data_IF_817605103536
#
_entry.id   IF_817605103536
#
_cell.length_a   1.000
_cell.length_b   1.000
_cell.length_c   1.000
_cell.angle_alpha   90.00
_cell.angle_beta   90.00
_cell.angle_gamma   90.00
#
_symmetry.space_group_name_H-M   'P 1'
#
loop_
_entity.id
_entity.type
_entity.pdbx_description
1 polymer ?
#
# COMPACT_ATOMS: atom_id res chain seq x y z
N UNK A 1 20.42 -5.25 13.03
CA UNK A 1 20.34 -5.44 11.73
C UNK A 1 19.77 -7.34 11.22
N UNK A 2 18.73 -6.94 10.61
CA UNK A 2 18.20 -7.92 9.87
C UNK A 2 19.41 -8.60 8.17
N UNK A 3 19.80 -9.72 8.27
CA UNK A 3 20.37 -9.96 6.42
C UNK A 3 19.26 -9.71 5.27
N UNK A 4 19.43 -9.05 4.45
CA UNK A 4 18.84 -8.16 3.28
C UNK A 4 19.25 -9.82 2.29
N UNK A 5 17.63 -10.40 2.33
CA UNK A 5 17.83 -11.16 1.14
C UNK A 5 18.08 -11.01 -0.05
N UNK A 6 18.87 -12.05 -0.66
CA UNK A 6 19.40 -11.34 -2.05
C UNK A 6 18.40 -11.81 -2.91
N UNK A 7 17.56 -12.56 -3.18
CA UNK A 7 16.34 -12.44 -3.39
C UNK A 7 15.46 -11.50 -3.69
N UNK A 8 15.25 -10.51 -2.59
CA UNK A 8 14.64 -9.54 -2.66
C UNK A 8 14.78 -8.12 -3.10
N UNK A 9 16.68 -7.88 -3.32
CA UNK A 9 17.24 -7.02 -3.75
C UNK A 9 16.99 -7.31 -5.20
N UNK A 10 17.67 -8.66 -5.70
CA UNK A 10 17.24 -9.18 -7.30
C UNK A 10 16.00 -8.19 -7.72
N UNK A 11 14.89 -8.78 -7.28
CA UNK A 11 13.18 -8.93 -7.45
C UNK A 11 12.65 -7.22 -7.19
N UNK A 12 13.03 -7.08 -5.98
CA UNK A 12 12.50 -5.66 -6.00
C UNK A 12 13.34 -4.58 -6.42
N UNK A 13 14.63 -4.34 -6.33
CA UNK A 13 15.79 -3.37 -6.48
C UNK A 13 16.13 -3.63 -7.76
N UNK A 14 17.16 -4.28 -8.23
CA UNK A 14 17.69 -5.01 -9.45
C UNK A 14 16.98 -5.05 -10.95
N UNK A 15 16.05 -5.84 -10.73
CA UNK A 15 14.57 -5.98 -11.31
C UNK A 15 14.10 -4.81 -11.87
N UNK A 16 13.25 -4.12 -11.35
CA UNK A 16 12.86 -2.70 -11.34
C UNK A 16 13.79 -1.33 -12.11
N UNK A 17 14.89 -1.65 -11.78
CA UNK A 17 15.87 -0.78 -12.09
C UNK A 17 16.69 -1.25 -13.61
N UNK A 18 17.20 -2.32 -13.64
CA UNK A 18 17.04 -2.40 -15.21
C UNK A 18 16.20 -2.44 -16.01
N UNK A 19 14.75 -2.81 -15.90
CA UNK A 19 13.29 -2.49 -16.42
C UNK A 19 13.49 -1.18 -17.11
N UNK A 20 13.25 -0.38 -15.77
CA UNK A 20 13.33 1.61 -16.53
C UNK A 20 14.54 1.78 -17.29
N UNK A 21 15.84 1.34 -17.07
CA UNK A 21 16.57 1.84 -18.09
C UNK A 21 16.21 0.88 -19.04
N UNK A 22 15.95 -0.76 -19.13
CA UNK A 22 15.54 -0.98 -21.06
C UNK A 22 14.71 -0.16 -21.75
N UNK A 23 13.23 0.30 -20.86
CA UNK A 23 12.09 0.91 -21.63
C UNK A 23 12.83 2.10 -21.79
N UNK A 24 13.23 2.83 -20.86
CA UNK A 24 14.10 4.37 -21.14
C UNK A 24 14.36 4.48 -22.50
N UNK A 25 15.26 3.29 -22.90
CA UNK A 25 16.74 3.11 -24.43
C UNK A 25 15.63 2.73 -25.27
N UNK A 26 14.61 2.10 -24.80
CA UNK A 26 13.56 1.56 -25.78
C UNK A 26 12.54 2.56 -26.23
N UNK A 27 12.19 3.47 -25.60
CA UNK A 27 11.40 4.50 -25.52
C UNK A 27 9.89 3.78 -25.48
N UNK A 28 9.88 3.06 -24.38
CA UNK A 28 9.14 1.93 -24.04
C UNK A 28 8.08 2.99 -23.00
N UNK A 29 6.86 2.95 -22.63
CA UNK A 29 6.46 2.89 -21.25
C UNK A 29 6.45 1.63 -19.83
N UNK A 30 6.97 1.87 -19.04
CA UNK A 30 6.83 1.08 -18.03
C UNK A 30 6.13 1.58 -16.58
N UNK A 31 4.99 0.50 -16.30
CA UNK A 31 4.11 1.27 -15.20
C UNK A 31 4.98 -0.44 -13.78
N UNK A 32 5.26 0.57 -12.66
CA UNK A 32 6.01 -0.14 -11.96
C UNK A 32 4.87 -0.25 -10.64
N UNK A 33 4.68 -1.45 -9.67
CA UNK A 33 3.92 -1.49 -8.73
C UNK A 33 4.94 -1.05 -7.74
N UNK A 34 4.81 0.23 -6.97
CA UNK A 34 5.41 0.52 -5.50
C UNK A 34 4.75 -0.08 -5.06
N UNK A 35 5.09 0.77 -3.27
CA UNK A 35 4.48 0.41 -2.15
C UNK A 35 4.40 1.43 -1.73
N UNK A 36 3.72 1.73 -0.88
CA UNK A 36 3.42 2.99 0.88
C UNK A 36 4.03 1.90 1.84
N UNK A 37 4.39 0.73 1.90
CA UNK A 37 5.15 0.03 3.06
C UNK A 37 6.51 0.62 3.04
N UNK A 38 6.93 1.77 2.42
CA UNK A 38 8.17 2.62 2.79
C UNK A 38 8.38 3.67 3.62
N UNK A 39 7.18 4.06 4.25
CA UNK A 39 6.95 4.86 4.97
C UNK A 39 6.45 4.67 6.96
N UNK A 40 6.47 4.97 7.57
CA UNK A 40 5.71 4.86 9.45
C UNK A 40 5.47 6.63 9.47
N UNK A 41 4.36 6.48 9.98
CA UNK A 41 4.14 7.97 10.92
C UNK A 41 5.31 7.88 11.81
N UNK A 42 5.23 9.63 11.98
CA UNK A 42 6.64 10.49 12.43
C UNK A 42 6.19 11.90 13.30
N UNK A 43 6.98 12.52 13.80
CA UNK A 43 6.40 13.50 14.11
C UNK A 43 5.85 14.96 13.05
N UNK A 44 5.96 14.85 11.91
CA UNK A 44 5.15 15.54 11.15
C UNK A 44 4.33 15.14 10.22
N UNK A 45 4.27 13.56 10.39
CA UNK A 45 3.23 12.85 9.74
C UNK A 45 2.28 11.88 11.23
N UNK A 46 0.88 12.49 11.68
CA UNK A 46 0.61 12.30 12.99
C UNK A 46 -0.14 10.74 13.16
N UNK A 47 0.06 10.20 14.01
CA UNK A 47 -0.47 8.93 13.67
C UNK A 47 -2.11 8.81 14.09
N UNK A 48 -2.58 8.47 13.02
CA UNK A 48 -4.11 7.87 12.98
C UNK A 48 -4.78 9.44 12.16
N UNK A 49 -3.99 10.67 12.32
CA UNK A 49 -5.08 11.77 11.53
C UNK A 49 -4.82 11.85 10.13
N UNK A 50 -5.48 12.40 9.40
CA UNK A 50 -6.42 13.00 8.21
C UNK A 50 -5.30 13.87 7.61
N UNK A 51 -3.96 13.81 7.80
CA UNK A 51 -3.48 15.71 7.75
C UNK A 51 -2.25 15.41 7.33
N UNK A 52 -1.44 16.23 6.55
CA UNK A 52 0.18 16.01 6.75
C UNK A 52 0.55 14.31 5.87
N UNK A 53 -0.15 13.91 5.39
CA UNK A 53 0.09 12.31 4.63
C UNK A 53 1.11 12.63 3.85
N UNK A 54 2.01 11.43 3.87
CA UNK A 54 3.19 11.56 2.95
C UNK A 54 2.61 11.41 1.20
N UNK A 55 3.14 12.40 0.64
CA UNK A 55 3.24 13.02 -0.77
C UNK A 55 3.87 11.99 -1.36
N UNK A 56 3.59 12.03 -2.70
CA UNK A 56 4.52 11.75 -3.66
C UNK A 56 6.36 12.13 -3.35
N UNK A 57 6.72 13.16 -3.99
CA UNK A 57 7.62 13.75 -3.39
C UNK A 57 8.49 13.27 -1.79
N UNK A 58 7.70 12.41 -0.56
CA UNK A 58 8.15 12.24 0.70
C UNK A 58 9.02 10.84 0.24
N UNK A 59 10.30 11.18 1.42
CA UNK A 59 10.97 10.20 0.71
C UNK A 59 10.72 9.27 2.25
N UNK A 60 11.04 7.78 1.51
CA UNK A 60 11.01 6.78 2.65
C UNK A 60 11.85 6.81 3.86
N UNK A 61 11.09 6.88 5.03
CA UNK A 61 11.49 6.67 6.37
C UNK A 61 11.30 5.27 7.19
N UNK A 62 10.97 4.56 6.61
CA UNK A 62 10.74 3.14 7.17
C UNK A 62 11.84 2.22 6.86
N UNK A 63 12.34 1.85 8.07
CA UNK A 63 13.94 0.76 8.18
C UNK A 63 13.32 -0.61 8.54
N UNK A 64 12.17 -1.03 9.19
CA UNK A 64 11.53 -1.84 10.03
C UNK A 64 12.12 -2.94 9.60
N UNK A 65 11.69 -3.21 8.29
CA UNK A 65 12.00 -5.12 7.27
C UNK A 65 12.74 -4.50 6.01
N UNK A 66 13.32 -5.69 6.09
CA UNK A 66 14.32 -5.71 4.46
C UNK A 66 13.86 -5.17 3.10
N UNK A 67 12.25 -6.16 2.78
CA UNK A 67 11.62 -5.66 2.13
C UNK A 67 11.26 -4.11 1.76
N UNK A 68 11.18 -3.35 3.06
CA UNK A 68 10.57 -1.83 2.58
C UNK A 68 12.34 -1.35 3.00
N UNK A 69 13.46 -1.37 3.06
CA UNK A 69 14.41 -0.94 3.08
C UNK A 69 14.94 -1.28 1.03
N UNK A 70 14.45 -1.97 0.70
CA UNK A 70 14.98 -2.15 -0.77
C UNK A 70 13.45 -1.70 -1.62
N UNK A 71 12.35 -1.96 -1.41
CA UNK A 71 11.46 -0.97 -1.95
C UNK A 71 11.31 0.45 -1.78
N UNK A 72 12.00 1.08 -0.69
CA UNK A 72 12.68 2.16 0.10
C UNK A 72 13.51 3.02 -0.92
N UNK A 73 14.66 2.24 -1.21
CA UNK A 73 15.62 2.69 -2.17
C UNK A 73 15.50 2.69 -3.35
N UNK A 74 14.37 1.52 -4.14
CA UNK A 74 14.30 1.57 -5.51
C UNK A 74 12.95 2.89 -5.61
N UNK A 75 11.88 3.21 -4.67
CA UNK A 75 11.19 4.33 -5.10
C UNK A 75 12.14 5.24 -4.95
N UNK A 76 13.29 5.69 -4.56
CA UNK A 76 13.88 6.66 -4.56
C UNK A 76 14.34 7.14 -5.76
N UNK A 77 15.10 5.77 -6.40
CA UNK A 77 16.16 5.77 -7.66
C UNK A 77 14.62 5.76 -9.29
N UNK A 78 13.95 5.44 -8.93
CA UNK A 78 12.54 5.65 -9.69
C UNK A 78 12.32 7.20 -10.08
N UNK A 79 12.49 7.88 -9.14
CA UNK A 79 12.93 9.70 -9.55
C UNK A 79 13.74 9.70 -10.45
N UNK A 80 14.54 9.63 -10.99
CA UNK A 80 15.82 9.62 -12.06
C UNK A 80 14.83 9.40 -13.29
N UNK A 81 13.93 8.70 -13.74
CA UNK A 81 13.08 7.93 -14.36
C UNK A 81 11.36 8.39 -14.72
N UNK A 82 11.30 9.73 -13.97
CA UNK A 82 9.59 10.18 -13.96
C UNK A 82 9.54 10.85 -15.37
N UNK A 83 10.18 10.48 -16.64
CA UNK A 83 10.07 10.84 -18.21
C UNK A 83 9.83 9.65 -18.53
N UNK A 84 9.70 8.77 -18.12
CA UNK A 84 9.11 7.01 -19.22
C UNK A 84 8.99 6.08 -18.30
N UNK A 85 9.03 6.17 -16.43
CA UNK A 85 8.51 5.37 -15.59
C UNK A 85 7.33 5.81 -14.77
N UNK A 86 6.09 5.36 -14.82
CA UNK A 86 4.96 5.48 -14.02
C UNK A 86 5.14 4.28 -12.86
N UNK A 87 5.60 5.10 -11.40
CA UNK A 87 5.55 4.42 -10.39
C UNK A 87 4.37 4.12 -9.55
N UNK A 88 3.83 3.08 -9.48
CA UNK A 88 2.05 3.56 -8.40
C UNK A 88 2.19 2.85 -7.24
N UNK A 89 2.14 4.00 -5.93
CA UNK A 89 2.61 3.28 -4.62
C UNK A 89 1.40 2.40 -4.14
N UNK A 90 1.39 1.75 -4.13
CA UNK A 90 -0.15 0.53 -3.84
C UNK A 90 -0.20 0.45 -2.27
N UNK A 91 -0.49 0.20 -1.37
CA UNK A 91 -0.69 -0.76 0.13
C UNK A 91 -1.98 -1.42 0.29
N UNK A 92 -1.17 -2.70 1.42
CA UNK A 92 -2.34 -3.68 1.60
C UNK A 92 -3.36 -3.71 1.10
N UNK A 93 -3.26 -4.55 -0.25
CA UNK A 93 -4.20 -4.66 -0.95
C UNK A 93 -5.66 -5.39 -0.81
N UNK A 94 -6.60 -4.86 -1.30
CA UNK A 94 -7.67 -5.84 -0.41
C UNK A 94 -8.31 -5.78 -2.15
N UNK A 95 -9.43 -7.14 -1.85
CA UNK A 95 -9.88 -7.77 -3.15
C UNK A 95 -11.01 -8.42 -2.66
N UNK A 96 -12.51 -8.94 -3.54
CA UNK A 96 -13.15 -9.59 -3.08
C UNK A 96 -13.08 -11.21 -2.57
N UNK A 97 -12.06 -11.58 -3.34
CA UNK A 97 -11.27 -13.05 -3.40
C UNK A 97 -11.13 -13.54 -2.00
N UNK A 98 -11.41 -14.92 -1.43
CA UNK A 98 -10.64 -15.14 -0.55
C UNK A 98 -9.32 -16.02 -0.81
N UNK A 99 -8.34 -15.24 -1.00
CA UNK A 99 -7.10 -15.30 -1.33
C UNK A 99 -6.43 -15.11 -0.75
N UNK A 100 -5.18 -15.90 -0.40
CA UNK A 100 -3.97 -15.93 0.78
C UNK A 100 -3.46 -14.50 0.92
N UNK A 101 -3.19 -14.36 -0.50
CA UNK A 101 -2.64 -13.06 -0.37
C UNK A 101 -3.93 -11.60 -0.11
N UNK A 102 -5.03 -12.09 0.02
CA UNK A 102 -5.87 -10.89 -0.07
C UNK A 102 -5.47 -9.70 1.48
N UNK A 103 -5.71 -8.87 1.43
CA UNK A 103 -5.31 -8.44 3.63
C UNK A 103 -6.34 -8.48 4.06
N UNK A 104 -7.58 -8.66 3.67
CA UNK A 104 -8.86 -9.16 4.42
C UNK A 104 -8.76 -10.69 5.29
N UNK A 105 -8.30 -11.63 3.96
CA UNK A 105 -7.95 -13.11 4.24
C UNK A 105 -7.19 -12.97 5.64
N UNK A 106 -6.28 -12.35 5.11
CA UNK A 106 -4.61 -12.46 6.39
C UNK A 106 -5.41 -12.18 7.31
N UNK A 107 -6.27 -10.78 7.76
CA UNK A 107 -6.61 -10.81 9.06
C UNK A 107 -7.10 -11.00 9.72
N UNK A 108 -8.44 -11.94 8.92
CA UNK A 108 -9.81 -13.00 9.61
C UNK A 108 -9.01 -14.26 9.47
N UNK A 109 -7.64 -14.56 9.45
CA UNK A 109 -6.72 -15.84 10.12
C UNK A 109 -6.02 -15.60 11.03
N UNK A 110 -6.04 -14.24 11.37
CA UNK A 110 -4.95 -13.88 12.71
C UNK A 110 -5.55 -13.92 13.82
N UNK A 111 -4.79 -15.06 14.75
CA UNK A 111 -5.70 -15.03 16.03
C UNK A 111 -5.46 -13.63 17.16
N UNK A 112 -4.46 -12.70 16.70
CA UNK A 112 -4.13 -11.46 17.24
C UNK A 112 -4.41 -10.15 16.10
N UNK A 113 -4.86 -8.77 16.72
CA UNK A 113 -4.93 -7.94 15.30
C UNK A 113 -4.47 -6.97 16.52
N UNK A 114 -3.24 -6.13 15.66
CA UNK A 114 -2.77 -4.79 15.79
C UNK A 114 -3.50 -3.95 15.23
N UNK A 115 -4.38 -3.14 15.44
CA UNK A 115 -5.33 -2.21 15.28
C UNK A 115 -4.72 -0.67 15.34
N UNK A 116 -4.37 -0.31 13.76
CA UNK A 116 -3.67 1.26 13.37
C UNK A 116 -4.58 1.23 12.16
N UNK A 117 -4.81 2.51 12.21
CA UNK A 117 -5.30 3.34 10.99
C UNK A 117 -3.92 3.13 10.21
N UNK A 118 -4.49 2.66 8.84
CA UNK A 118 -2.99 3.05 7.68
C UNK A 118 -4.32 3.41 6.44
N UNK A 119 -3.39 3.85 5.46
CA UNK A 119 -3.91 4.27 3.65
C UNK A 119 -3.92 2.42 3.67
N UNK A 120 -4.71 2.59 2.57
CA UNK A 120 -4.94 1.11 2.17
C UNK A 120 -5.61 1.36 -0.02
N UNK A 121 -5.29 -0.15 -0.22
CA UNK A 121 -5.95 -0.10 -1.64
C UNK A 121 -6.80 -0.86 -2.10
N UNK A 122 -8.29 -0.23 -2.33
CA UNK A 122 -9.07 -2.12 -3.02
C UNK A 122 -8.89 -1.89 -4.66
N UNK A 123 -8.26 -2.89 -4.64
CA UNK A 123 -7.50 -2.85 -6.23
C UNK A 123 -9.14 -2.82 -7.81
N UNK A 124 -9.99 -3.20 -6.99
CA UNK A 124 -11.20 -3.33 -8.09
C UNK A 124 -11.47 -1.93 -8.50
N UNK A 125 -11.25 -0.78 -7.57
CA UNK A 125 -11.18 0.45 -8.00
C UNK A 125 -10.05 1.40 -8.82
N UNK A 126 -8.94 0.47 -8.87
CA UNK A 126 -7.35 1.05 -9.06
C UNK A 126 -7.71 0.41 -10.45
N UNK A 127 -8.31 -0.93 -11.19
CA UNK A 127 -7.58 -1.40 -12.07
C UNK A 127 -7.99 -0.54 -13.58
N UNK A 128 -9.45 0.05 -13.36
CA UNK A 128 -9.60 1.22 -14.72
C UNK A 128 -8.74 1.76 -14.54
N UNK A 129 -8.30 2.81 -13.49
CA UNK A 129 -7.36 3.83 -13.54
C UNK A 129 -5.95 3.60 -13.56
N UNK A 130 -5.19 2.08 -13.33
CA UNK A 130 -4.21 1.62 -14.11
C UNK A 130 -3.96 1.76 -15.42
N UNK A 131 -5.33 0.87 -15.73
CA UNK A 131 -5.10 1.12 -17.58
C UNK A 131 -5.53 2.63 -18.47
N UNK A 132 -6.07 3.24 -17.57
CA UNK A 132 -6.28 4.69 -17.80
C UNK A 132 -4.87 5.23 -18.35
N UNK A 133 -4.01 5.60 -16.90
CA UNK A 133 -2.44 6.03 -16.97
C UNK A 133 -1.89 5.17 -17.90
N UNK A 134 -1.67 4.09 -18.03
CA UNK A 134 -1.06 3.69 -19.12
C UNK A 134 -1.25 3.85 -20.22
N UNK A 135 -2.66 3.79 -20.74
CA UNK A 135 -3.00 4.01 -22.21
C UNK A 135 -2.44 5.33 -22.28
N UNK A 136 -2.65 6.40 -21.42
CA UNK A 136 -2.30 7.71 -21.67
C UNK A 136 -0.56 7.94 -21.22
N UNK A 137 0.42 6.93 -20.94
CA UNK A 137 1.52 6.90 -20.70
C UNK A 137 2.08 8.01 -19.63
N UNK A 138 1.24 7.77 -18.89
CA UNK A 138 1.68 8.80 -17.58
C UNK A 138 2.82 8.30 -16.82
N UNK A 139 3.15 9.09 -16.78
CA UNK A 139 4.87 8.64 -16.15
C UNK A 139 5.14 9.53 -14.50
N UNK A 140 5.97 9.55 -13.94
CA UNK A 140 6.03 9.83 -12.32
C UNK A 140 5.47 8.77 -11.29
N UNK A 141 5.70 9.54 -9.88
CA UNK A 141 5.15 8.87 -8.79
C UNK A 141 3.62 9.37 -8.39
N UNK A 142 2.91 7.95 -8.31
CA UNK A 142 1.30 8.47 -7.89
C UNK A 142 1.32 7.34 -6.81
N UNK A 143 0.77 8.15 -5.44
CA UNK A 143 0.26 7.48 -4.24
C UNK A 143 -1.32 6.72 -4.81
N UNK A 144 -1.39 5.26 -4.86
CA UNK A 144 -2.56 4.90 -5.19
C UNK A 144 -3.25 4.24 -4.32
N UNK A 145 -3.75 4.61 -3.22
CA UNK A 145 -4.63 4.38 -2.34
C UNK A 145 -5.88 5.10 -2.10
N UNK A 146 -6.80 4.44 -1.85
CA UNK A 146 -8.46 4.96 -1.69
C UNK A 146 -8.31 6.05 -0.43
N UNK A 147 -9.21 7.21 -0.83
CA UNK A 147 -8.75 8.33 0.33
C UNK A 147 -9.04 7.81 1.88
N UNK A 148 -8.59 8.72 2.46
CA UNK A 148 -8.92 8.42 3.90
C UNK A 148 -7.98 7.39 4.88
N UNK A 149 -8.61 7.04 6.17
CA UNK A 149 -7.54 6.17 6.93
C UNK A 149 -9.19 4.94 7.37
N UNK A 150 -8.36 3.66 7.27
CA UNK A 150 -9.22 2.90 8.18
C UNK A 150 -7.93 1.77 8.69
N UNK A 151 -8.82 1.49 10.39
CA UNK A 151 -8.19 -0.03 11.14
C UNK A 151 -8.55 -0.91 10.90
N UNK A 152 -7.67 -1.77 11.61
CA UNK A 152 -8.25 -2.94 11.09
C UNK A 152 -9.14 -3.85 11.74
N UNK A 153 -9.48 -2.94 13.02
CA UNK A 153 -11.22 -3.33 13.87
C UNK A 153 -11.63 -3.01 12.78
N UNK A 154 -11.88 -1.61 12.21
CA UNK A 154 -13.30 -0.91 11.36
C UNK A 154 -13.84 -2.28 10.36
N UNK A 155 -12.49 -2.56 9.72
CA UNK A 155 -12.38 -3.46 8.46
C UNK A 155 -13.21 -5.04 8.96
N UNK A 156 -12.95 -5.17 10.30
CA UNK A 156 -13.30 -6.36 10.97
C UNK A 156 -14.60 -6.02 11.67
N UNK A 157 -15.38 -5.52 11.95
CA UNK A 157 -16.70 -4.82 12.53
C UNK A 157 -17.17 -4.80 10.86
N UNK A 158 -17.01 -4.36 10.12
CA UNK A 158 -17.53 -4.39 8.97
C UNK A 158 -17.99 -6.03 8.26
N UNK A 159 -16.80 -6.54 8.24
CA UNK A 159 -16.35 -8.10 8.20
C UNK A 159 -17.75 -8.89 8.70
N UNK A 160 -17.74 -8.71 9.90
CA UNK A 160 -19.02 -9.42 10.83
C UNK A 160 -19.94 -9.02 10.67
N UNK A 161 -20.14 -7.65 10.13
CA UNK A 161 -21.83 -7.10 9.94
C UNK A 161 -22.10 -7.80 8.42
N UNK A 162 -21.09 -7.86 7.83
CA UNK A 162 -21.89 -8.25 6.24
C UNK A 162 -21.78 -9.78 5.43
N UNK A 163 -20.58 -10.30 5.95
CA UNK A 163 -20.05 -11.43 5.90
C UNK A 163 -20.10 -12.16 7.12
N UNK A 164 -19.84 -12.65 7.81
CA UNK A 164 -19.97 -13.48 9.57
C UNK A 164 -20.76 -13.34 10.70
N UNK A 165 -21.92 -12.68 11.14
CA UNK A 165 -22.23 -12.27 12.22
C UNK A 165 -21.40 -12.78 13.27
N UNK A 166 -20.71 -13.82 13.40
CA UNK A 166 -20.34 -15.20 14.53
C UNK A 166 -19.01 -14.55 14.67
N UNK A 167 -18.10 -13.67 13.98
CA UNK A 167 -17.09 -13.73 13.86
C UNK A 167 -15.99 -12.72 14.79
N UNK A 168 -15.39 -12.95 15.52
CA UNK A 168 -14.34 -12.96 16.55
C UNK A 168 -13.01 -12.48 16.58
N UNK A 169 -12.48 -11.39 17.26
CA UNK A 169 -11.11 -11.32 17.46
C UNK A 169 -10.41 -10.99 18.65
N UNK A 170 -9.56 -11.17 18.46
CA UNK A 170 -8.55 -10.24 19.81
C UNK A 170 -7.98 -9.42 19.33
N UNK A 171 -7.35 -8.12 20.10
CA UNK A 171 -6.58 -7.33 20.05
C UNK A 171 -5.44 -7.78 21.34
N UNK A 172 -4.27 -6.86 20.34
CA UNK A 172 -3.21 -6.68 21.29
C UNK A 172 -2.55 -5.48 21.19
N UNK A 173 -1.89 -4.63 21.96
CA UNK A 173 -0.79 -3.42 21.16
C UNK A 173 0.42 -3.64 20.38
N UNK A 174 0.67 -2.49 20.18
CA UNK A 174 2.05 -2.33 19.25
C UNK A 174 3.52 -2.73 19.97
N UNK A 175 3.48 -2.28 21.44
CA UNK A 175 4.69 -3.38 21.86
C UNK A 175 4.80 -4.56 22.07
N UNK A 176 2.99 -5.65 22.18
CA UNK A 176 2.73 -6.68 21.88
C UNK A 176 3.52 -7.31 20.82
N UNK A 177 2.92 -6.25 19.63
CA UNK A 177 2.87 -6.95 18.24
C UNK A 177 4.81 -6.56 18.27
N UNK A 178 5.63 -5.98 18.41
CA UNK A 178 6.85 -5.59 18.28
C UNK A 178 7.46 -6.81 18.66
N UNK A 179 6.96 -7.30 19.98
CA UNK A 179 7.64 -8.87 20.33
C UNK A 179 7.59 -10.25 19.89
N UNK A 180 7.00 -9.87 18.78
CA UNK A 180 6.66 -11.28 18.77
C UNK A 180 7.21 -11.37 17.00
N UNK A 181 6.76 -10.19 16.36
CA UNK A 181 6.97 -9.93 15.33
C UNK A 181 8.76 -10.08 14.98
N UNK A 182 8.91 -10.73 13.79
CA UNK A 182 10.05 -10.65 13.49
C UNK A 182 11.06 -9.38 12.86
N UNK A 183 9.62 -8.58 12.40
CA UNK A 183 10.39 -7.22 12.22
C UNK A 183 8.90 -6.30 12.32
N UNK A 184 9.30 -4.95 12.63
CA UNK A 184 8.43 -3.46 12.72
C UNK A 184 7.74 -3.75 11.23
N UNK A 185 6.09 -3.58 11.79
CA UNK A 185 5.00 -3.24 10.51
C UNK A 185 5.54 -1.34 10.36
N UNK A 186 5.63 -0.93 9.04
CA UNK A 186 4.87 0.06 8.20
C UNK A 186 3.49 0.65 8.83
N UNK A 187 3.36 2.10 9.13
CA UNK A 187 2.05 2.24 9.72
C UNK A 187 2.18 3.64 8.90
N UNK A 188 0.84 4.25 8.11
CA UNK A 188 1.38 5.67 8.08
C UNK A 188 -0.21 5.88 7.22
N UNK A 189 -0.38 7.18 6.64
CA UNK A 189 -1.34 7.62 6.22
C UNK A 189 -0.83 8.74 4.90
N UNK A 190 -1.15 8.03 3.34
CA UNK A 190 -0.70 8.74 2.52
C UNK A 190 -1.52 9.74 1.52
N UNK A 191 -0.90 10.90 1.24
CA UNK A 191 -1.61 12.36 0.82
C UNK A 191 -1.98 11.17 -0.88
N UNK A 192 -3.73 11.93 -0.89
CA UNK A 192 -4.49 11.04 -2.34
C UNK A 192 -4.44 12.53 -2.88
N UNK A 193 -4.54 13.55 -2.64
CA UNK A 193 -4.74 14.76 -3.31
C UNK A 193 -4.19 14.93 -4.83
N UNK A 194 -3.28 14.37 -5.32
CA UNK A 194 -2.86 14.46 -6.59
C UNK A 194 -3.72 13.13 -7.41
N UNK A 195 -4.17 12.31 -6.60
CA UNK A 195 -4.76 10.93 -7.43
C UNK A 195 -6.27 11.87 -7.45
N UNK A 196 -6.99 12.28 -6.54
CA UNK A 196 -8.22 13.13 -6.45
C UNK A 196 -8.91 13.93 -7.18
N UNK A 197 -7.35 14.71 -7.81
CA UNK A 197 -7.27 15.98 -8.61
C UNK A 197 -7.66 14.98 -10.09
N UNK A 198 -7.15 13.77 -10.50
CA UNK A 198 -6.96 13.20 -11.36
C UNK A 198 -8.31 12.51 -11.92
N UNK A 199 -9.00 12.04 -10.84
CA UNK A 199 -10.21 11.09 -10.76
C UNK A 199 -11.02 11.40 -8.88
N UNK A 200 -11.32 12.53 -9.06
CA UNK A 200 -12.54 12.60 -8.50
C UNK A 200 -13.49 11.52 -7.92
N UNK A 201 -13.67 10.87 -8.73
CA UNK A 201 -14.74 10.10 -8.33
C UNK A 201 -14.19 8.69 -7.53
N UNK A 202 -13.05 8.94 -7.22
CA UNK A 202 -12.17 7.61 -6.54
C UNK A 202 -13.25 7.66 -4.97
N UNK A 203 -13.74 6.57 -4.52
CA UNK A 203 -14.50 6.41 -3.28
C UNK A 203 -13.39 6.51 -2.13
N UNK A 204 -13.51 6.74 -0.89
CA UNK A 204 -13.08 6.73 0.33
C UNK A 204 -12.94 5.26 0.59
N UNK A 205 -11.50 5.20 1.47
CA UNK A 205 -11.61 4.02 1.89
C UNK A 205 -12.73 2.79 2.64
N UNK A 206 -13.29 2.98 3.79
CA UNK A 206 -14.52 2.90 4.26
C UNK A 206 -15.58 2.43 3.58
N UNK A 207 -16.06 3.35 2.47
CA UNK A 207 -16.78 2.89 1.45
C UNK A 207 -16.58 1.73 0.53
N UNK A 208 -15.29 2.03 0.00
CA UNK A 208 -14.82 0.71 -0.94
C UNK A 208 -14.68 -0.33 -0.47
N UNK A 209 -14.02 -0.32 1.17
CA UNK A 209 -14.11 -1.77 1.93
C UNK A 209 -15.74 -2.22 2.22
N UNK A 210 -16.60 -1.66 2.32
CA UNK A 210 -17.88 -1.98 2.56
C UNK A 210 -18.22 -2.51 1.18
N UNK A 211 -18.37 -1.86 0.33
CA UNK A 211 -18.63 -2.17 -1.49
C UNK A 211 -18.22 -3.96 -1.51
N UNK A 212 -16.87 -3.86 -0.97
CA UNK A 212 -16.09 -5.38 -1.52
C UNK A 212 -16.34 -5.79 -0.69
N UNK A 213 -17.00 -6.02 0.36
CA UNK A 213 -17.31 -7.18 1.86
C UNK A 213 -19.05 -7.27 1.13
N UNK A 214 -19.37 -6.91 0.23
CA UNK A 214 -21.05 -7.41 -0.11
C UNK A 214 -20.82 -8.46 -1.19
N UNK A 215 -19.45 -8.22 -2.04
CA UNK A 215 -19.31 -9.36 -3.01
C UNK A 215 -18.27 -10.59 -2.70
N UNK A 216 -17.51 -10.20 -1.47
CA UNK A 216 -16.66 -11.16 -0.56
C UNK A 216 -17.10 -12.97 -0.67
N UNK A 217 -16.08 -13.55 -1.52
CA UNK A 217 -16.91 -15.14 -1.44
C UNK A 217 -15.64 -15.72 -0.85
#
# INVERSE_FOLDING_TARGET
>A
MRRINVDNIRDNLFGPINMSLICKKLGVHYTYLGTGCIFEYDNKHPYGEEVNGFTEESKPNFIGSSYSIVKGFTDQLLHNFEDSVLNLRIRMPITDENNPRNFITKITNYEKICSIPNSMTVLPDFYPIIVDLMERRKTGTLNLTNPGLISHNQILEMFREIVNPDFKWKNFSVEEQNQILAGKRSNNFMDTSKLEKMYPQISRIEDSVRKMLLNYK
#
